data_IF_096642561840
#
_entry.id   IF_096642561840
#
_cell.length_a   1.000
_cell.length_b   1.000
_cell.length_c   1.000
_cell.angle_alpha   90.00
_cell.angle_beta   90.00
_cell.angle_gamma   90.00
#
_symmetry.space_group_name_H-M   'P 1'
#
loop_
_entity.id
_entity.type
_entity.pdbx_description
1 polymer ?
#
# COMPACT_ATOMS: atom_id res chain seq x y z
N UNK A 1 4.31 11.08 -2.90
CA UNK A 1 4.68 10.73 -1.31
C UNK A 1 4.81 9.10 -1.12
N UNK A 2 5.71 8.81 -1.34
CA UNK A 2 6.29 6.96 -0.76
C UNK A 2 5.31 6.50 0.42
N UNK A 3 5.18 5.05 0.18
CA UNK A 3 4.60 4.32 1.30
C UNK A 3 4.89 4.73 2.46
N UNK A 4 6.38 4.52 3.40
CA UNK A 4 6.72 4.67 4.13
C UNK A 4 6.10 6.23 4.85
N UNK A 5 6.47 7.38 4.01
CA UNK A 5 5.84 8.65 4.16
C UNK A 5 3.97 8.86 4.49
N UNK A 6 3.84 8.42 3.99
CA UNK A 6 2.32 8.25 3.99
C UNK A 6 1.87 7.55 5.23
N UNK A 7 2.33 6.51 5.51
CA UNK A 7 1.92 6.03 6.66
C UNK A 7 2.65 6.54 7.92
N UNK A 8 4.17 6.80 8.08
CA UNK A 8 4.27 7.75 8.98
C UNK A 8 3.28 9.03 8.84
N UNK A 9 2.98 9.74 8.19
CA UNK A 9 2.19 10.96 7.99
C UNK A 9 0.38 10.66 8.62
N UNK A 10 0.10 9.34 7.95
CA UNK A 10 -0.92 8.25 9.29
C UNK A 10 -1.32 8.57 10.59
N UNK A 11 0.37 7.88 11.06
CA UNK A 11 0.43 7.78 12.19
C UNK A 11 0.72 9.50 13.08
N UNK A 12 1.19 10.18 12.69
CA UNK A 12 1.67 11.62 13.21
C UNK A 12 0.13 12.26 13.41
N UNK A 13 -0.91 11.98 11.92
CA UNK A 13 -2.20 12.68 12.19
C UNK A 13 -2.78 12.06 13.46
N UNK A 14 -2.83 10.50 13.65
CA UNK A 14 -3.12 9.91 14.34
C UNK A 14 -2.97 10.40 16.21
N UNK A 15 -1.60 10.42 15.92
CA UNK A 15 -1.09 11.40 17.62
C UNK A 15 -1.41 12.46 18.17
N UNK A 16 -1.57 13.11 16.85
CA UNK A 16 -1.98 14.46 17.48
C UNK A 16 -3.33 14.83 17.18
N UNK A 17 -4.77 13.62 16.94
CA UNK A 17 -6.04 13.53 17.40
C UNK A 17 -5.63 13.20 18.99
N UNK A 18 -5.06 11.97 19.09
CA UNK A 18 -4.79 11.73 20.75
C UNK A 18 -4.33 12.75 21.57
N UNK A 19 -3.60 13.44 21.15
CA UNK A 19 -3.26 15.00 22.01
C UNK A 19 -4.55 15.79 22.44
N UNK A 20 -5.33 15.50 21.77
CA UNK A 20 -6.84 16.76 22.10
C UNK A 20 -7.46 16.15 22.77
N UNK A 21 -7.84 14.39 22.85
CA UNK A 21 -8.39 13.32 23.56
C UNK A 21 -9.64 12.98 22.54
N UNK A 22 -9.15 13.04 20.96
CA UNK A 22 -9.74 12.37 19.72
C UNK A 22 -8.77 10.91 19.52
N UNK A 23 -8.90 10.05 20.26
CA UNK A 23 -8.48 8.93 19.64
C UNK A 23 -9.18 8.16 18.99
N UNK A 24 -8.24 7.88 17.90
CA UNK A 24 -8.56 6.83 17.11
C UNK A 24 -7.92 5.12 17.27
N UNK A 25 -9.31 4.46 17.11
CA UNK A 25 -8.60 3.26 17.53
C UNK A 25 -7.74 2.36 15.87
N UNK A 26 -7.99 1.20 15.75
CA UNK A 26 -7.03 0.82 14.93
C UNK A 26 -8.03 0.29 13.90
N UNK A 27 -9.26 0.39 13.59
CA UNK A 27 -10.26 -0.62 12.83
C UNK A 27 -10.41 1.35 12.18
N UNK A 28 -10.42 2.15 12.42
CA UNK A 28 -10.15 4.01 12.03
C UNK A 28 -9.14 4.03 11.23
N UNK A 29 -7.97 3.76 11.62
CA UNK A 29 -6.38 4.13 10.87
C UNK A 29 -6.55 3.20 9.73
N UNK A 30 -6.89 1.63 9.93
CA UNK A 30 -7.11 1.07 9.14
C UNK A 30 -8.18 1.36 7.94
N UNK A 31 -9.23 1.60 8.18
CA UNK A 31 -10.32 2.00 7.02
C UNK A 31 -9.73 3.11 6.29
N UNK A 32 -9.28 4.38 7.01
CA UNK A 32 -8.95 5.87 6.76
C UNK A 32 -7.58 5.54 5.43
N UNK A 33 -6.98 4.70 6.18
CA UNK A 33 -5.40 3.72 5.07
C UNK A 33 -5.81 3.44 3.72
N UNK A 34 -6.72 2.63 3.91
CA UNK A 34 -7.25 2.06 2.76
C UNK A 34 -8.01 2.59 1.82
N UNK A 35 -9.12 3.33 2.28
CA UNK A 35 -9.57 4.36 1.68
C UNK A 35 -9.11 5.11 0.47
N UNK A 36 -7.86 5.81 1.04
CA UNK A 36 -6.76 6.61 0.65
C UNK A 36 -6.08 6.07 -0.39
N UNK A 37 -6.01 4.46 -0.59
CA UNK A 37 -4.62 3.91 -1.51
C UNK A 37 -4.98 4.13 -2.93
N UNK A 38 -4.09 4.77 -3.42
CA UNK A 38 -3.74 4.82 -5.03
C UNK A 38 -4.06 3.42 -5.89
N UNK A 39 -5.26 3.07 -7.34
CA UNK A 39 -5.46 1.84 -7.92
C UNK A 39 -4.75 1.05 -7.90
N UNK A 40 -3.08 1.08 -8.04
CA UNK A 40 -2.15 0.33 -8.58
C UNK A 40 -2.01 -0.42 -6.86
N UNK A 41 -2.63 -0.51 -5.96
CA UNK A 41 -2.91 -1.60 -4.44
C UNK A 41 -4.48 -2.39 -4.62
N UNK A 42 -5.06 -1.76 -5.36
CA UNK A 42 -6.39 -2.04 -5.69
C UNK A 42 -6.45 -4.04 -5.39
N UNK A 43 -6.50 -4.22 -5.53
CA UNK A 43 -5.67 -5.69 -5.81
C UNK A 43 -5.47 -6.33 -4.42
N UNK A 44 -4.24 -5.54 -3.67
CA UNK A 44 -4.20 -5.90 -1.86
C UNK A 44 -5.31 -5.23 -1.33
N UNK A 45 -5.86 -4.38 -2.11
CA UNK A 45 -7.21 -3.76 -1.27
C UNK A 45 -8.44 -5.15 -1.01
N UNK A 46 -8.66 -6.00 -1.88
CA UNK A 46 -9.62 -6.64 -2.15
C UNK A 46 -8.85 -7.76 -1.59
N UNK A 47 -7.65 -8.23 -1.39
CA UNK A 47 -7.21 -9.15 -0.57
C UNK A 47 -7.77 -9.26 0.79
N UNK A 48 -7.22 -7.66 1.30
CA UNK A 48 -7.03 -7.42 2.68
C UNK A 48 -8.87 -7.70 3.32
N UNK A 49 -9.71 -7.06 2.32
CA UNK A 49 -10.98 -7.01 2.63
C UNK A 49 -11.70 -8.40 2.23
N UNK A 50 -11.11 -9.62 2.18
CA UNK A 50 -11.53 -11.10 1.72
C UNK A 50 -10.95 -11.60 2.76
N UNK A 51 -9.45 -11.39 3.39
CA UNK A 51 -8.92 -12.31 4.68
C UNK A 51 -9.34 -12.04 5.80
N UNK A 52 -9.68 -10.56 5.95
CA UNK A 52 -10.01 -9.78 7.15
C UNK A 52 -11.86 -9.61 8.04
N UNK A 53 -12.34 -10.00 6.92
CA UNK A 53 -13.73 -9.79 7.17
C UNK A 53 -14.21 -10.46 8.11
N UNK A 54 -13.42 -10.99 9.33
CA UNK A 54 -13.93 -11.55 10.45
C UNK A 54 -12.55 -11.71 11.56
N UNK A 55 -11.50 -11.52 11.29
CA UNK A 55 -10.55 -10.95 11.83
C UNK A 55 -9.89 -9.24 12.00
N UNK A 56 -10.07 -8.46 12.85
CA UNK A 56 -9.36 -7.19 12.53
C UNK A 56 -8.29 -7.07 12.60
N UNK A 57 -7.59 -7.25 11.58
CA UNK A 57 -6.33 -6.36 10.81
C UNK A 57 -5.92 -5.45 11.45
N UNK A 58 -4.48 -5.15 12.51
CA UNK A 58 -4.32 -4.05 13.09
C UNK A 58 -3.26 -2.82 12.24
N UNK A 59 -3.43 -1.50 13.04
CA UNK A 59 -2.82 -0.42 11.95
C UNK A 59 -0.97 -1.04 11.97
N UNK A 60 -0.70 -1.69 12.85
CA UNK A 60 0.78 -1.81 12.93
C UNK A 60 0.81 -3.08 11.78
N UNK A 61 -0.05 -4.55 11.56
CA UNK A 61 0.19 -5.23 10.56
C UNK A 61 0.31 -4.96 9.20
N UNK A 62 -1.01 -3.94 9.07
CA UNK A 62 -1.25 -3.40 7.49
C UNK A 62 -0.25 -2.72 6.71
N UNK A 63 0.45 -1.58 8.35
CA UNK A 63 1.82 -0.65 7.87
C UNK A 63 2.28 -2.05 7.44
N UNK A 64 2.76 -2.99 7.89
CA UNK A 64 4.18 -3.89 7.35
C UNK A 64 3.85 -4.62 6.11
N UNK A 65 2.21 -4.81 6.10
CA UNK A 65 1.75 -5.41 4.11
C UNK A 65 1.83 -4.14 3.65
N UNK A 66 1.65 -3.35 3.63
CA UNK A 66 2.13 -2.22 2.83
C UNK A 66 3.35 -1.73 2.19
N UNK A 67 4.06 -1.69 3.13
CA UNK A 67 5.62 -1.93 2.91
C UNK A 67 6.42 -3.03 2.18
N UNK A 68 5.64 -4.05 2.05
CA UNK A 68 6.03 -5.08 1.93
C UNK A 68 5.15 -5.15 -0.16
N UNK A 69 4.15 -4.66 0.16
CA UNK A 69 3.65 -4.65 -1.23
C UNK A 69 4.54 -3.72 -1.88
N UNK A 70 4.69 -2.48 -1.94
CA UNK A 70 5.10 -1.33 -2.13
C UNK A 70 6.52 -1.76 -2.87
N UNK A 71 7.41 -2.77 -1.77
CA UNK A 71 8.65 -3.10 -2.18
C UNK A 71 8.21 -4.67 -3.52
N UNK A 72 7.35 -4.86 -3.70
CA UNK A 72 6.44 -5.92 -4.38
C UNK A 72 6.03 -5.71 -5.66
N UNK A 73 5.80 -3.99 -5.85
CA UNK A 73 5.02 -2.72 -6.86
C UNK A 73 6.32 -2.73 -7.74
N UNK A 74 7.45 -2.24 -6.51
CA UNK A 74 8.73 -1.46 -7.15
C UNK A 74 9.66 -2.52 -7.95
N UNK A 75 9.49 -3.68 -7.92
CA UNK A 75 10.19 -5.29 -8.92
C UNK A 75 9.80 -5.48 -9.57
N UNK A 76 8.13 -5.61 -9.29
CA UNK A 76 7.52 -5.61 -10.79
C UNK A 76 7.14 -4.53 -11.61
N UNK A 77 7.64 -3.73 -11.41
CA UNK A 77 7.78 -2.20 -12.57
C UNK A 77 9.29 -2.37 -13.17
N UNK A 78 10.47 -2.85 -12.07
CA UNK A 78 11.75 -3.05 -12.59
C UNK A 78 11.69 -4.43 -13.41
N UNK A 79 11.03 -5.19 -13.35
CA UNK A 79 11.17 -6.44 -14.13
C UNK A 79 10.28 -5.95 -16.09
N UNK A 80 9.07 -5.10 -15.48
CA UNK A 80 8.35 -4.82 -17.09
C UNK A 80 9.41 -3.85 -17.73
N UNK A 81 10.47 -2.91 -17.48
CA UNK A 81 10.99 -2.15 -18.14
C UNK A 81 12.62 -3.04 -18.68
N UNK A 82 12.76 -4.13 -18.07
CA UNK A 82 13.57 -4.66 -18.97
C UNK A 82 12.94 -5.88 -19.91
N UNK A 83 11.70 -5.75 -20.38
CA UNK A 83 11.02 -6.37 -21.72
C UNK A 83 10.90 -5.22 -22.74
N UNK A 84 11.34 -4.37 -22.73
CA UNK A 84 11.39 -3.52 -23.65
C UNK A 84 12.65 -3.39 -24.33
N UNK A 85 12.54 -4.57 -25.42
CA UNK A 85 13.82 -5.27 -26.59
C UNK A 85 12.67 -4.03 -27.60
N UNK A 86 14.07 -2.99 -28.50
CA UNK A 86 13.61 -2.46 -29.58
C UNK A 86 13.13 -3.91 -30.66
N UNK A 87 11.78 -3.65 -31.46
CA UNK A 87 11.29 -4.49 -32.31
C UNK A 87 12.40 -4.22 -33.37
N UNK A 88 14.14 -3.37 -33.60
CA UNK A 88 14.65 -3.35 -34.41
C UNK A 88 15.80 -4.33 -34.55
N UNK A 89 15.51 -5.46 -34.20
CA UNK A 89 16.42 -6.52 -34.68
C UNK A 89 16.22 -7.69 -35.25
N UNK A 90 14.80 -7.70 -35.88
CA UNK A 90 14.90 -8.89 -36.88
C UNK A 90 15.47 -8.51 -38.22
N UNK A 91 16.46 -9.78 -38.83
CA UNK A 91 16.95 -9.41 -40.36
C UNK A 91 16.10 -9.87 -40.94
N UNK A 92 15.80 -8.64 -41.86
CA UNK A 92 14.56 -8.94 -43.34
C UNK A 92 15.69 -9.92 -43.63
N UNK A 93 14.84 -11.07 -44.11
CA UNK A 93 15.12 -12.28 -44.83
C UNK A 93 15.08 -11.89 -46.47
#
# INVERSE_FOLDING_TARGET
MDMPTYLEWIKFLADMLAVVGLDMDDSDLVQITMNDLPIKYEYFITLISANFSNASITFPELFDLLLMQEKRLKMLKSSMSDFNIPVQALPQA
#
